data_IF_427576892969
#
_entry.id   IF_427576892969
#
_cell.length_a   1.000
_cell.length_b   1.000
_cell.length_c   1.000
_cell.angle_alpha   90.00
_cell.angle_beta   90.00
_cell.angle_gamma   90.00
#
_symmetry.space_group_name_H-M   'P 1'
#
loop_
_entity.id
_entity.type
_entity.pdbx_description
1 polymer ?
#
# COMPACT_ATOMS: atom_id res chain seq x y z
N UNK A 1 -9.93 -12.34 9.12
CA UNK A 1 -9.26 -12.70 8.01
C UNK A 1 -7.56 -12.87 7.64
N UNK A 2 -6.26 -13.72 7.94
CA UNK A 2 -4.94 -13.51 7.84
C UNK A 2 -5.11 -12.69 6.43
N UNK A 3 -4.28 -11.60 6.64
CA UNK A 3 -3.79 -10.84 4.95
C UNK A 3 -2.80 -11.92 4.40
N UNK A 4 -3.34 -12.32 2.92
CA UNK A 4 -2.70 -12.96 2.25
C UNK A 4 -0.80 -12.31 2.23
N UNK A 5 0.09 -13.00 1.97
CA UNK A 5 1.38 -12.59 1.86
C UNK A 5 1.55 -12.42 0.46
N UNK A 6 0.93 -11.07 0.19
CA UNK A 6 1.05 -10.99 -1.45
C UNK A 6 2.33 -9.93 -1.42
N UNK A 7 3.16 -10.77 -2.83
CA UNK A 7 4.37 -10.09 -3.31
C UNK A 7 4.12 -8.61 -3.93
N UNK A 8 4.51 -7.72 -3.30
CA UNK A 8 4.02 -6.50 -3.58
C UNK A 8 5.41 -5.62 -4.71
N UNK A 9 5.09 -5.25 -6.09
CA UNK A 9 6.07 -4.36 -6.67
C UNK A 9 7.07 -3.43 -6.24
N UNK A 10 8.12 -3.75 -5.94
CA UNK A 10 8.89 -1.92 -5.51
C UNK A 10 8.59 -0.69 -5.66
N UNK A 11 7.93 -0.73 -6.76
CA UNK A 11 7.38 1.14 -7.60
C UNK A 11 6.09 1.18 -6.27
N UNK A 12 5.53 0.24 -6.32
CA UNK A 12 3.95 0.56 -5.30
C UNK A 12 4.24 0.71 -3.95
N UNK A 13 5.42 -0.21 -3.55
CA UNK A 13 5.84 -0.34 -1.84
C UNK A 13 6.35 0.99 -1.99
N UNK A 14 7.24 1.66 -2.41
CA UNK A 14 7.98 2.87 -2.74
C UNK A 14 7.43 3.93 -2.56
N UNK A 15 5.76 4.11 -3.52
CA UNK A 15 4.66 4.92 -3.89
C UNK A 15 3.72 4.74 -2.30
N UNK A 16 3.60 3.94 -1.34
CA UNK A 16 2.94 3.63 -0.34
C UNK A 16 3.73 4.29 0.54
N UNK A 17 5.09 4.07 0.96
CA UNK A 17 6.32 4.26 2.02
C UNK A 17 6.15 6.09 1.61
N UNK A 18 6.34 6.56 0.68
CA UNK A 18 6.32 8.00 0.14
C UNK A 18 5.11 8.73 0.94
N UNK A 19 3.83 8.14 0.40
CA UNK A 19 2.92 8.73 1.28
C UNK A 19 2.74 8.65 2.31
N UNK A 20 3.06 6.90 2.98
CA UNK A 20 3.00 7.35 4.59
C UNK A 20 4.09 8.40 5.21
N UNK A 21 5.06 8.67 4.54
CA UNK A 21 6.13 9.34 5.61
C UNK A 21 5.13 10.96 5.13
N UNK A 22 4.90 11.10 4.00
CA UNK A 22 4.18 12.04 4.22
C UNK A 22 2.55 12.47 4.90
N UNK A 23 2.06 11.27 4.97
CA UNK A 23 0.93 11.58 6.11
C UNK A 23 1.19 11.53 7.77
N UNK A 24 2.75 10.52 8.02
CA UNK A 24 3.05 10.99 9.50
C UNK A 24 3.74 12.38 9.78
N UNK A 25 4.41 13.02 8.44
CA UNK A 25 4.75 14.61 8.40
C UNK A 25 3.65 15.81 8.25
N UNK A 26 2.07 14.92 8.51
CA UNK A 26 1.08 15.81 8.05
C UNK A 26 0.83 17.31 6.91
N UNK A 27 1.97 16.18 5.80
CA UNK A 27 1.95 16.97 4.51
C UNK A 27 1.06 16.11 3.23
N UNK A 28 0.47 15.16 3.61
CA UNK A 28 0.20 14.02 2.89
C UNK A 28 -1.36 14.86 1.46
N UNK A 29 -0.93 15.00 0.20
CA UNK A 29 -1.69 15.65 -0.61
C UNK A 29 -2.99 14.39 -1.02
N UNK A 30 -3.90 15.27 -1.43
CA UNK A 30 -5.00 14.41 -2.58
C UNK A 30 -4.05 13.67 -3.49
N UNK A 31 -3.33 14.23 -4.06
CA UNK A 31 -2.69 13.88 -5.38
C UNK A 31 -1.89 12.31 -5.17
N UNK A 32 -1.27 12.41 -4.25
CA UNK A 32 -0.49 11.12 -3.84
C UNK A 32 -1.29 10.66 -2.91
N UNK A 33 -2.48 10.39 -2.37
CA UNK A 33 -3.33 9.57 -2.02
C UNK A 33 -4.46 8.98 -3.29
N UNK A 34 -4.53 9.64 -4.30
CA UNK A 34 -4.82 9.18 -5.51
C UNK A 34 -3.77 8.07 -5.98
N UNK A 35 -2.48 8.23 -6.30
CA UNK A 35 -1.75 7.81 -6.92
C UNK A 35 -1.92 6.51 -6.53
N UNK A 36 -1.70 6.55 -4.95
CA UNK A 36 -1.79 5.58 -4.06
C UNK A 36 -2.61 4.17 -4.81
N UNK A 37 -3.94 4.98 -4.57
CA UNK A 37 -5.22 4.48 -4.94
C UNK A 37 -5.26 4.15 -6.16
N UNK A 38 -5.26 4.61 -7.05
CA UNK A 38 -4.78 4.05 -8.68
C UNK A 38 -3.86 2.87 -8.80
N UNK A 39 -2.78 3.01 -8.00
CA UNK A 39 -1.67 1.56 -8.57
C UNK A 39 -2.47 0.27 -7.94
N UNK A 40 -2.54 0.96 -6.41
CA UNK A 40 -3.36 -0.91 -5.97
C UNK A 40 -4.41 -1.09 -6.78
N UNK A 41 -5.38 -0.52 -7.30
CA UNK A 41 -6.43 -0.90 -7.96
C UNK A 41 -5.78 -1.43 -9.32
N UNK A 42 -4.96 -0.91 -10.23
CA UNK A 42 -4.36 -2.01 -11.16
C UNK A 42 -3.54 -2.75 -10.72
N UNK A 43 -2.91 -2.96 -9.87
CA UNK A 43 -2.31 -4.14 -9.19
C UNK A 43 -3.33 -5.13 -8.86
N UNK A 44 -4.24 -4.87 -7.78
CA UNK A 44 -5.06 -5.75 -8.02
C UNK A 44 -6.03 -6.44 -8.82
N UNK A 45 -6.33 -5.91 -10.26
CA UNK A 45 -6.97 -6.32 -11.34
C UNK A 45 -5.74 -7.32 -12.10
N UNK A 46 -4.31 -7.01 -11.82
CA UNK A 46 -3.16 -7.69 -12.17
C UNK A 46 -2.79 -9.35 -11.62
N UNK A 47 -3.10 -9.12 -10.26
CA UNK A 47 -3.21 -10.32 -9.62
C UNK A 47 -4.42 -11.20 -8.98
N UNK A 48 -5.48 -10.28 -9.51
CA UNK A 48 -7.31 -10.90 -9.57
C UNK A 48 -7.32 -11.00 -8.13
N UNK A 49 -6.96 -10.46 -7.24
CA UNK A 49 -7.19 -10.02 -5.58
C UNK A 49 -8.19 -8.69 -5.62
N UNK A 50 -9.14 -9.25 -4.23
CA UNK A 50 -10.05 -7.42 -3.83
C UNK A 50 -8.69 -6.70 -3.47
N UNK A 51 -9.57 -5.89 -4.02
CA UNK A 51 -8.67 -4.20 -3.72
C UNK A 51 -8.00 -4.48 -2.50
N UNK A 52 -9.26 -4.30 -1.98
CA UNK A 52 -8.94 -4.39 0.03
C UNK A 52 -8.25 -4.91 0.81
N UNK A 53 -8.26 -6.12 0.07
CA UNK A 53 -7.02 -7.52 0.15
C UNK A 53 -5.88 -6.94 -0.05
N UNK A 54 -5.47 -6.40 -1.11
CA UNK A 54 -4.55 -6.10 -1.76
C UNK A 54 -4.23 -4.40 -0.88
N UNK A 55 -4.97 -3.54 -0.83
CA UNK A 55 -4.52 -2.57 0.20
C UNK A 55 -4.29 -2.42 1.64
N UNK A 56 -4.79 -3.87 2.51
CA UNK A 56 -4.74 -4.22 3.53
C UNK A 56 -3.16 -4.95 3.64
N UNK A 57 -3.11 -5.43 2.66
CA UNK A 57 -1.74 -5.85 2.94
C UNK A 57 -0.21 -5.26 2.29
N UNK A 58 -0.16 -4.12 1.38
CA UNK A 58 0.62 -3.41 1.40
C UNK A 58 0.55 -2.49 2.32
N UNK A 59 -0.21 -1.74 2.98
CA UNK A 59 -0.57 -0.79 4.21
C UNK A 59 0.25 -1.24 5.52
N UNK A 60 -0.19 -2.86 5.42
CA UNK A 60 0.49 -4.18 6.61
C UNK A 60 1.88 -4.48 6.55
N UNK A 61 2.13 -4.55 4.96
CA UNK A 61 4.29 -4.42 4.80
C UNK A 61 4.39 -2.89 4.93
N UNK A 62 3.88 -1.85 4.62
CA UNK A 62 4.51 -0.73 5.08
C UNK A 62 4.51 -0.13 6.13
N UNK A 63 3.62 0.11 6.35
CA UNK A 63 3.08 0.65 8.00
C UNK A 63 3.37 -0.39 9.09
N UNK A 64 2.92 -1.28 9.17
CA UNK A 64 3.57 -2.24 10.24
C UNK A 64 4.28 -3.46 9.72
N UNK A 65 5.71 -3.20 9.07
CA UNK A 65 6.52 -4.33 9.06
C UNK A 65 6.92 -5.42 10.10
N UNK A 66 7.01 -6.45 9.75
CA UNK A 66 6.93 -7.85 10.59
C UNK A 66 8.09 -7.36 12.15
N UNK A 67 8.62 -6.84 11.95
CA UNK A 67 9.71 -6.35 13.28
C UNK A 67 9.25 -5.31 14.05
N UNK A 68 8.08 -5.17 14.61
CA UNK A 68 8.03 -4.91 15.87
C UNK A 68 7.74 -6.15 16.85
N UNK A 69 8.45 -7.21 17.13
CA UNK A 69 8.47 -7.79 18.08
C UNK A 69 9.74 -8.49 18.01
#
# INVERSE_FOLDING_TARGET
MPVATIDFPADLVELERSAWAAQQAGTLTTKQAAAVHEAIGTFAEQVQLPRLDVEMGLKKAVRHPADSA
#
